data_IF_281582619203
#
_entry.id   IF_281582619203
#
_cell.length_a   1.000
_cell.length_b   1.000
_cell.length_c   1.000
_cell.angle_alpha   90.00
_cell.angle_beta   90.00
_cell.angle_gamma   90.00
#
_symmetry.space_group_name_H-M   'P 1'
#
loop_
_entity.id
_entity.type
_entity.pdbx_description
1 polymer ?
#
# COMPACT_ATOMS: atom_id res chain seq x y z
N UNK A 1 -91.63 47.59 70.20
CA UNK A 1 -92.22 46.16 70.50
C UNK A 1 -91.75 45.58 69.49
N UNK A 2 -90.65 44.10 70.06
CA UNK A 2 -90.63 43.09 69.26
C UNK A 2 -90.07 43.20 67.47
N UNK A 3 -88.84 42.90 67.77
CA UNK A 3 -88.15 41.53 67.66
C UNK A 3 -88.42 40.98 66.29
N UNK A 4 -87.25 40.33 65.09
CA UNK A 4 -86.80 39.50 64.64
C UNK A 4 -85.87 40.25 63.62
N UNK A 5 -84.20 38.54 63.93
CA UNK A 5 -83.13 38.39 63.27
C UNK A 5 -83.33 37.43 62.16
N UNK A 6 -83.00 38.02 61.03
CA UNK A 6 -81.85 36.62 60.54
C UNK A 6 -81.10 36.98 59.34
N UNK A 7 -80.07 36.35 59.07
CA UNK A 7 -79.00 37.08 58.44
C UNK A 7 -79.14 36.78 56.98
N UNK A 8 -78.85 38.13 56.03
CA UNK A 8 -78.75 37.51 54.57
C UNK A 8 -77.43 37.98 54.11
N UNK A 9 -76.10 37.01 53.47
CA UNK A 9 -74.77 36.48 52.90
C UNK A 9 -74.59 37.88 51.99
N UNK A 10 -73.62 38.73 51.81
CA UNK A 10 -73.61 39.54 50.90
C UNK A 10 -73.99 38.88 49.40
N UNK A 11 -74.73 38.80 48.56
CA UNK A 11 -74.91 38.26 46.90
C UNK A 11 -73.59 39.11 46.35
N UNK A 12 -72.89 37.85 45.99
CA UNK A 12 -71.46 37.95 45.05
C UNK A 12 -72.40 37.97 43.42
N UNK A 13 -72.23 39.19 42.58
CA UNK A 13 -72.57 39.46 41.30
C UNK A 13 -72.45 38.77 40.54
N UNK A 14 -73.40 38.16 39.77
CA UNK A 14 -72.82 36.85 38.59
C UNK A 14 -71.80 37.27 37.89
N UNK A 15 -70.97 36.66 37.32
CA UNK A 15 -69.95 36.72 36.56
C UNK A 15 -70.54 37.08 35.30
N UNK A 16 -69.74 38.12 34.48
CA UNK A 16 -69.95 38.81 33.23
C UNK A 16 -70.14 37.65 32.29
N UNK A 17 -71.33 37.33 30.88
CA UNK A 17 -71.27 36.41 30.25
C UNK A 17 -70.25 36.27 28.99
N UNK A 18 -69.60 37.52 28.90
CA UNK A 18 -68.74 37.43 27.93
C UNK A 18 -66.99 37.02 28.89
N UNK A 19 -67.34 37.78 29.77
CA UNK A 19 -66.57 36.85 31.12
C UNK A 19 -66.27 35.17 31.04
N UNK A 20 -67.02 34.79 31.32
CA UNK A 20 -67.76 32.91 30.98
C UNK A 20 -67.42 32.63 29.60
N UNK A 21 -67.84 33.14 28.74
CA UNK A 21 -67.33 32.71 27.81
C UNK A 21 -65.62 32.76 27.07
N UNK A 22 -64.86 33.62 27.83
CA UNK A 22 -63.79 33.87 27.57
C UNK A 22 -62.76 32.81 28.55
N UNK A 23 -63.35 33.00 29.93
CA UNK A 23 -63.16 31.42 30.80
C UNK A 23 -62.85 30.46 30.59
N UNK A 24 -64.09 29.97 29.90
CA UNK A 24 -64.45 28.56 29.19
C UNK A 24 -63.46 28.02 27.76
N UNK A 25 -63.57 29.17 26.94
CA UNK A 25 -62.49 29.21 25.85
C UNK A 25 -61.33 29.03 26.32
N UNK A 26 -60.87 29.64 27.27
CA UNK A 26 -59.59 29.92 27.76
C UNK A 26 -58.92 27.80 28.66
N UNK A 27 -59.89 27.61 29.54
CA UNK A 27 -60.03 26.46 29.76
C UNK A 27 -59.67 25.62 28.83
N UNK A 28 -60.79 25.44 28.15
CA UNK A 28 -60.76 24.14 26.72
C UNK A 28 -59.60 24.39 25.70
N UNK A 29 -58.66 25.59 25.60
CA UNK A 29 -57.42 25.99 25.32
C UNK A 29 -56.47 25.16 25.99
N UNK A 30 -56.33 24.93 27.25
CA UNK A 30 -55.81 25.01 28.12
C UNK A 30 -55.28 23.32 28.40
N UNK A 31 -56.51 22.52 28.37
CA UNK A 31 -56.47 21.21 28.42
C UNK A 31 -56.17 20.84 26.76
N UNK A 32 -56.72 21.23 25.76
CA UNK A 32 -55.64 21.09 24.64
C UNK A 32 -54.80 21.15 24.58
N UNK A 33 -54.06 22.46 25.13
CA UNK A 33 -52.30 22.23 25.16
C UNK A 33 -51.87 20.95 25.94
N UNK A 34 -52.55 20.86 27.49
CA UNK A 34 -52.21 19.75 28.03
C UNK A 34 -51.85 18.47 27.83
N UNK A 35 -53.18 17.86 26.54
CA UNK A 35 -53.65 17.21 26.40
C UNK A 35 -51.74 16.50 24.39
N UNK A 36 -51.65 17.57 24.22
CA UNK A 36 -51.08 17.97 23.27
C UNK A 36 -49.39 17.63 23.74
N UNK A 37 -49.19 18.39 24.71
CA UNK A 37 -47.92 18.34 24.99
C UNK A 37 -46.90 16.91 25.28
N UNK A 38 -48.11 15.67 25.58
CA UNK A 38 -47.18 14.63 25.45
C UNK A 38 -46.74 13.64 24.04
N UNK A 39 -47.84 14.35 22.87
CA UNK A 39 -47.17 13.91 21.70
C UNK A 39 -46.27 15.29 21.10
N UNK A 40 -46.05 16.14 21.65
CA UNK A 40 -44.94 16.53 21.48
C UNK A 40 -43.56 16.30 21.88
N UNK A 41 -43.61 16.14 23.04
CA UNK A 41 -42.49 15.32 24.04
C UNK A 41 -42.04 14.64 22.68
N UNK A 42 -43.18 13.08 22.65
CA UNK A 42 -42.73 12.06 22.13
C UNK A 42 -41.93 11.80 20.42
N UNK A 43 -42.84 13.48 19.82
CA UNK A 43 -42.35 14.08 18.34
C UNK A 43 -40.42 14.57 18.78
N UNK A 44 -40.46 15.23 19.61
CA UNK A 44 -39.47 15.86 20.10
C UNK A 44 -38.38 14.54 19.86
N UNK A 45 -38.21 13.39 21.46
CA UNK A 45 -37.46 12.37 21.58
C UNK A 45 -37.36 11.49 20.20
N UNK A 46 -38.41 11.51 19.44
CA UNK A 46 -38.52 10.65 17.70
C UNK A 46 -37.46 11.21 17.15
N UNK A 47 -37.38 12.61 16.49
CA UNK A 47 -36.47 13.45 15.94
C UNK A 47 -35.04 13.27 16.55
N UNK A 48 -34.85 14.25 17.75
CA UNK A 48 -33.77 13.40 18.60
C UNK A 48 -33.18 12.30 18.03
N UNK A 49 -33.54 11.34 18.31
CA UNK A 49 -32.84 10.33 18.14
C UNK A 49 -32.62 10.00 16.56
N UNK A 50 -33.79 10.12 15.69
CA UNK A 50 -33.55 10.25 14.15
C UNK A 50 -32.43 11.03 13.97
N UNK A 51 -31.81 12.18 14.61
CA UNK A 51 -30.62 12.94 14.24
C UNK A 51 -29.41 12.24 14.92
N UNK A 52 -29.88 11.32 16.00
CA UNK A 52 -28.26 11.07 16.51
C UNK A 52 -28.22 9.87 14.92
N UNK A 53 -29.36 8.70 14.69
CA UNK A 53 -28.41 8.18 13.78
C UNK A 53 -28.15 8.11 12.44
N UNK A 54 -28.89 9.65 12.04
CA UNK A 54 -28.16 9.94 10.90
C UNK A 54 -26.54 10.81 10.74
N UNK A 55 -26.33 11.63 11.76
CA UNK A 55 -25.27 12.12 12.30
C UNK A 55 -24.13 10.72 12.29
N UNK A 56 -24.84 9.48 12.88
CA UNK A 56 -23.40 8.18 12.85
C UNK A 56 -23.32 7.55 11.90
N UNK A 57 -24.60 8.17 10.99
CA UNK A 57 -24.72 7.31 9.56
C UNK A 57 -23.58 8.16 8.86
N UNK A 58 -23.82 9.49 8.69
CA UNK A 58 -22.71 10.23 7.72
C UNK A 58 -20.99 10.17 8.79
N UNK A 59 -20.96 9.74 9.85
CA UNK A 59 -19.66 9.80 10.25
C UNK A 59 -18.84 8.34 9.89
N UNK A 60 -20.29 6.84 10.08
CA UNK A 60 -19.25 6.03 9.16
C UNK A 60 -19.03 5.83 7.68
N UNK A 61 -20.03 6.95 6.75
CA UNK A 61 -19.70 7.24 5.59
C UNK A 61 -18.83 7.65 4.91
N UNK A 62 -18.30 9.22 6.06
CA UNK A 62 -17.14 9.82 6.08
C UNK A 62 -15.91 8.94 5.98
N UNK A 63 -16.03 7.92 7.14
CA UNK A 63 -14.77 7.56 7.60
C UNK A 63 -14.32 6.21 6.46
N UNK A 64 -15.84 5.63 5.66
CA UNK A 64 -15.44 5.28 4.86
C UNK A 64 -14.93 5.39 3.79
N UNK A 65 -15.47 6.99 3.66
CA UNK A 65 -15.18 7.48 2.19
C UNK A 65 -13.38 7.93 2.38
N UNK A 66 -13.03 8.37 3.12
CA UNK A 66 -11.63 8.31 3.41
C UNK A 66 -10.62 7.30 3.47
N UNK A 67 -11.29 6.11 3.79
CA UNK A 67 -10.96 5.06 3.14
C UNK A 67 -10.37 4.71 2.25
N UNK A 68 -11.61 5.22 1.13
CA UNK A 68 -11.34 4.57 -0.25
C UNK A 68 -10.14 5.19 -0.93
N UNK A 69 -9.11 4.37 -1.27
CA UNK A 69 -7.76 4.19 -2.10
C UNK A 69 -8.71 4.51 -3.31
N UNK A 70 -7.71 5.86 -3.80
CA UNK A 70 -8.40 6.43 -4.94
C UNK A 70 -7.80 5.49 -5.93
N UNK A 71 -8.05 4.65 -7.01
CA UNK A 71 -7.86 4.00 -7.99
C UNK A 71 -7.35 5.30 -9.40
N UNK A 72 -6.38 5.68 -9.80
CA UNK A 72 -5.75 5.98 -11.18
C UNK A 72 -5.74 5.21 -11.99
N UNK A 73 -6.95 5.14 -13.21
CA UNK A 73 -6.49 4.37 -14.50
C UNK A 73 -5.60 5.25 -15.35
N UNK A 74 -4.31 4.64 -15.32
CA UNK A 74 -3.87 4.99 -17.16
C UNK A 74 -3.73 3.91 -17.94
N UNK A 75 -4.53 4.79 -19.90
CA UNK A 75 -4.55 4.19 -20.62
C UNK A 75 -3.08 3.64 -21.29
N UNK A 76 -2.41 2.73 -21.26
CA UNK A 76 -1.80 2.55 -22.40
C UNK A 76 -1.87 1.41 -23.54
N UNK A 77 -2.08 1.49 -25.09
CA UNK A 77 -2.98 0.94 -25.89
C UNK A 77 -3.71 0.19 -25.76
N UNK A 78 -5.13 0.86 -25.49
CA UNK A 78 -6.40 -0.13 -25.69
C UNK A 78 -6.35 -1.08 -24.69
N UNK A 79 -5.50 -1.86 -23.52
CA UNK A 79 -5.35 -2.21 -22.85
C UNK A 79 -5.74 -2.04 -21.36
N UNK A 80 -6.52 -2.05 -20.54
CA UNK A 80 -6.69 -1.46 -18.87
C UNK A 80 -5.88 -2.42 -17.98
N UNK A 81 -4.63 -1.88 -17.96
CA UNK A 81 -4.24 -2.03 -16.89
C UNK A 81 -4.06 -1.91 -15.30
N UNK A 82 -3.95 -2.69 -14.77
CA UNK A 82 -4.79 -2.12 -13.13
C UNK A 82 -3.21 -1.58 -12.66
N UNK A 83 -3.06 -0.12 -12.43
CA UNK A 83 -1.78 0.23 -11.47
C UNK A 83 -2.66 -0.14 -10.72
N UNK A 84 -1.53 -0.97 -9.44
CA UNK A 84 -2.07 -1.52 -8.09
C UNK A 84 -1.63 -0.20 -7.20
N UNK A 85 -2.39 0.23 -6.24
CA UNK A 85 -2.56 0.87 -5.70
C UNK A 85 -1.43 1.05 -4.55
N UNK A 86 -1.35 2.68 -4.11
CA UNK A 86 -0.08 3.32 -3.62
C UNK A 86 0.11 2.83 -1.99
N UNK A 87 -0.25 1.77 -1.90
CA UNK A 87 -0.11 1.22 -0.18
C UNK A 87 0.83 -0.32 0.05
N UNK A 88 1.12 -0.60 -1.46
CA UNK A 88 1.98 -1.76 -1.79
C UNK A 88 3.11 -1.13 -1.91
N UNK A 89 4.72 -1.75 -1.91
CA UNK A 89 5.71 -0.98 -2.77
C UNK A 89 5.10 -1.77 -3.96
N UNK A 90 5.76 -0.50 -5.15
CA UNK A 90 5.27 -0.53 -6.50
C UNK A 90 5.50 -2.17 -7.17
N UNK A 91 6.57 -2.31 -6.19
CA UNK A 91 7.71 -4.05 -6.39
C UNK A 91 7.50 -4.48 -5.40
N UNK A 92 6.79 -6.00 -5.46
CA UNK A 92 6.93 -7.24 -4.63
C UNK A 92 8.45 -7.24 -4.31
N UNK A 93 8.36 -8.33 -3.04
CA UNK A 93 9.80 -8.88 -2.63
C UNK A 93 10.00 -10.19 -3.55
N UNK A 94 9.38 -10.21 -4.25
CA UNK A 94 8.90 -11.62 -5.22
C UNK A 94 9.47 -11.20 -6.43
N UNK A 95 9.11 -9.52 -7.21
CA UNK A 95 9.44 -8.77 -8.49
C UNK A 95 10.85 -8.54 -8.27
N UNK A 96 11.06 -8.02 -7.34
CA UNK A 96 13.13 -7.52 -6.74
C UNK A 96 13.30 -9.17 -6.92
N UNK A 97 13.00 -10.13 -6.23
CA UNK A 97 13.41 -11.26 -6.22
C UNK A 97 13.64 -12.01 -7.99
N UNK A 98 12.66 -11.83 -8.44
CA UNK A 98 13.02 -12.14 -10.12
C UNK A 98 13.66 -11.36 -10.45
N UNK A 99 13.87 -9.70 -10.69
CA UNK A 99 14.79 -8.76 -10.93
C UNK A 99 16.06 -9.67 -11.06
N UNK A 100 16.54 -9.55 -9.81
CA UNK A 100 17.65 -9.98 -9.59
C UNK A 100 18.03 -11.28 -10.13
N UNK A 101 17.62 -12.53 -9.94
CA UNK A 101 17.54 -13.91 -10.83
C UNK A 101 17.62 -13.51 -12.51
N UNK A 102 16.86 -12.55 -12.94
CA UNK A 102 16.97 -12.39 -13.99
C UNK A 102 18.38 -11.80 -14.73
N UNK A 103 18.56 -10.97 -13.61
CA UNK A 103 20.06 -9.76 -13.78
C UNK A 103 21.17 -10.76 -14.01
N UNK A 104 21.20 -11.74 -12.76
CA UNK A 104 21.94 -12.91 -12.93
C UNK A 104 22.24 -13.93 -13.83
N UNK A 105 20.90 -14.37 -14.58
CA UNK A 105 21.11 -15.08 -15.74
C UNK A 105 21.69 -14.48 -16.65
N UNK A 106 21.24 -13.04 -16.82
CA UNK A 106 22.00 -12.41 -18.40
C UNK A 106 23.09 -12.29 -18.06
N UNK A 107 23.68 -11.95 -16.62
CA UNK A 107 25.06 -11.87 -16.57
C UNK A 107 26.06 -12.29 -16.49
N UNK A 108 25.66 -14.11 -16.05
CA UNK A 108 26.54 -14.84 -16.13
C UNK A 108 26.24 -15.95 -17.56
N UNK A 109 25.48 -15.76 -18.60
CA UNK A 109 25.77 -16.44 -19.67
C UNK A 109 25.99 -15.91 -21.29
N UNK A 110 27.63 -15.67 -21.18
CA UNK A 110 28.06 -14.91 -22.03
C UNK A 110 28.70 -15.58 -23.20
N UNK A 111 28.77 -15.05 -24.38
CA UNK A 111 29.32 -15.61 -25.32
C UNK A 111 30.68 -14.30 -25.90
N UNK A 112 31.18 -16.14 -26.20
CA UNK A 112 33.37 -15.45 -26.87
C UNK A 112 32.82 -14.16 -27.53
N UNK A 113 32.07 -14.20 -28.33
CA UNK A 113 32.38 -13.50 -29.49
C UNK A 113 31.73 -11.45 -29.23
N UNK A 114 30.40 -12.05 -28.10
CA UNK A 114 29.03 -10.83 -27.94
C UNK A 114 29.71 -10.36 -26.66
N UNK A 115 30.25 -10.67 -25.73
CA UNK A 115 30.50 -11.31 -24.19
C UNK A 115 30.73 -9.23 -23.55
N UNK A 116 31.31 -8.52 -24.44
CA UNK A 116 31.58 -7.29 -24.28
C UNK A 116 30.20 -6.22 -24.56
N UNK A 117 29.51 -6.50 -25.67
CA UNK A 117 27.69 -6.14 -25.96
C UNK A 117 27.03 -6.91 -24.96
N UNK A 118 27.06 -7.82 -24.03
CA UNK A 118 26.27 -8.13 -23.26
C UNK A 118 26.67 -8.03 -22.16
N UNK A 119 27.76 -7.30 -21.52
CA UNK A 119 27.97 -6.63 -20.58
C UNK A 119 27.66 -5.40 -19.81
N UNK A 120 27.95 -4.20 -21.40
CA UNK A 120 27.27 -3.00 -21.67
C UNK A 120 26.01 -2.69 -21.81
N UNK A 121 25.11 -4.51 -22.49
CA UNK A 121 23.84 -4.38 -22.01
C UNK A 121 23.19 -4.24 -20.95
N UNK A 122 23.65 -4.58 -19.60
CA UNK A 122 23.58 -4.75 -18.66
C UNK A 122 23.71 -3.77 -18.17
N UNK A 123 24.27 -2.49 -17.98
CA UNK A 123 24.99 -1.35 -17.66
C UNK A 123 23.10 -0.55 -16.99
N UNK A 124 22.59 -0.96 -17.46
CA UNK A 124 20.99 -0.43 -17.03
C UNK A 124 20.11 -0.83 -15.48
N UNK A 125 20.61 -2.27 -15.90
CA UNK A 125 19.93 -2.86 -14.60
C UNK A 125 20.80 -2.86 -13.46
N UNK A 126 22.03 -2.21 -13.09
CA UNK A 126 22.79 -2.21 -11.93
C UNK A 126 23.16 -0.46 -11.81
N UNK A 127 23.54 -0.22 -10.32
CA UNK A 127 24.18 1.46 -10.42
C UNK A 127 25.44 1.40 -10.94
N UNK A 128 26.27 2.36 -10.81
CA UNK A 128 27.37 2.20 -10.70
C UNK A 128 28.49 1.70 -10.15
N UNK A 129 28.29 1.49 -8.85
CA UNK A 129 28.76 0.74 -8.35
C UNK A 129 28.45 -0.60 -7.98
N UNK A 130 27.52 -1.05 -8.50
CA UNK A 130 26.88 -2.27 -8.32
C UNK A 130 27.60 -3.00 -9.79
N UNK A 131 27.71 -2.62 -10.94
CA UNK A 131 28.21 -2.61 -11.99
C UNK A 131 30.10 -2.50 -11.74
N UNK A 132 30.32 -1.92 -10.92
CA UNK A 132 32.01 -2.37 -10.60
C UNK A 132 32.60 -3.60 -10.17
N UNK A 133 31.32 -3.86 -9.23
CA UNK A 133 31.28 -5.07 -8.17
C UNK A 133 31.16 -6.82 -9.28
N UNK A 134 30.44 -6.37 -10.09
CA UNK A 134 30.32 -7.15 -11.13
C UNK A 134 31.35 -7.39 -11.90
N UNK A 135 31.85 -6.25 -12.78
CA UNK A 135 32.93 -6.37 -13.41
C UNK A 135 34.29 -6.71 -12.35
N UNK A 136 34.35 -6.44 -11.21
CA UNK A 136 35.23 -7.53 -10.26
C UNK A 136 35.05 -8.68 -10.25
N UNK A 137 34.03 -9.00 -9.80
CA UNK A 137 33.72 -10.56 -10.07
C UNK A 137 34.08 -11.55 -10.96
N UNK A 138 33.56 -10.64 -12.18
CA UNK A 138 34.13 -11.49 -13.55
C UNK A 138 35.71 -11.29 -13.28
N UNK A 139 36.39 -10.55 -13.25
CA UNK A 139 37.81 -10.13 -13.12
C UNK A 139 38.66 -11.21 -11.95
N UNK A 140 37.87 -11.39 -10.94
CA UNK A 140 38.53 -12.01 -9.77
C UNK A 140 38.82 -13.86 -10.04
N UNK A 141 37.96 -13.78 -10.76
CA UNK A 141 37.32 -14.92 -11.25
C UNK A 141 38.63 -15.68 -12.46
N UNK A 142 38.63 -15.29 -13.03
CA UNK A 142 39.54 -14.92 -14.50
C UNK A 142 38.96 -15.45 -15.44
N UNK A 143 37.40 -14.82 -15.25
CA UNK A 143 36.47 -15.39 -16.19
C UNK A 143 36.35 -14.73 -17.93
N UNK A 144 36.95 -13.79 -17.73
CA UNK A 144 37.09 -12.90 -19.01
C UNK A 144 37.86 -12.62 -19.41
N UNK A 145 39.25 -13.33 -19.14
CA UNK A 145 40.31 -13.71 -19.72
C UNK A 145 40.23 -15.00 -20.47
N UNK A 146 39.58 -16.19 -19.44
CA UNK A 146 39.11 -17.75 -20.02
C UNK A 146 38.43 -17.49 -21.33
N UNK A 147 37.50 -16.24 -21.32
CA UNK A 147 36.18 -16.14 -22.57
C UNK A 147 37.30 -16.06 -23.65
N UNK A 148 38.50 -14.74 -23.63
CA UNK A 148 38.84 -14.22 -24.63
C UNK A 148 40.22 -15.03 -25.59
N UNK A 149 40.88 -16.21 -24.35
CA UNK A 149 42.15 -16.75 -24.28
C UNK A 149 41.69 -18.11 -24.82
N UNK A 150 40.89 -18.76 -24.61
CA UNK A 150 40.44 -19.75 -24.71
C UNK A 150 39.22 -20.09 -25.69
N UNK A 151 38.65 -19.09 -26.22
CA UNK A 151 37.21 -19.17 -26.83
C UNK A 151 36.54 -20.06 -26.10
N UNK A 152 35.71 -20.03 -24.80
CA UNK A 152 34.84 -20.38 -24.34
C UNK A 152 33.52 -19.43 -24.23
N UNK A 153 32.53 -20.61 -23.92
CA UNK A 153 31.11 -19.75 -23.42
C UNK A 153 31.45 -19.72 -21.93
N UNK A 154 30.48 -18.63 -21.33
CA UNK A 154 29.89 -19.01 -20.04
C UNK A 154 28.95 -19.34 -19.78
N UNK A 155 28.13 -20.25 -19.25
CA UNK A 155 27.02 -20.77 -19.09
C UNK A 155 26.84 -21.03 -17.39
N UNK A 156 25.61 -20.45 -17.18
CA UNK A 156 25.64 -20.32 -15.40
C UNK A 156 23.92 -20.63 -15.33
N UNK A 157 23.53 -21.55 -14.29
CA UNK A 157 22.31 -22.02 -14.04
C UNK A 157 22.01 -20.85 -12.67
N UNK A 158 20.99 -20.01 -12.23
CA UNK A 158 20.76 -19.44 -10.93
C UNK A 158 19.57 -20.15 -10.74
N UNK A 159 19.45 -20.11 -9.10
CA UNK A 159 18.60 -21.28 -8.15
C UNK A 159 17.63 -20.39 -7.59
N UNK A 160 17.07 -20.36 -6.58
CA UNK A 160 16.18 -20.01 -6.10
C UNK A 160 16.91 -19.07 -5.01
N UNK A 161 16.47 -17.58 -5.39
CA UNK A 161 17.28 -16.46 -4.17
C UNK A 161 16.09 -16.78 -3.37
N UNK A 162 17.12 -16.58 -1.84
CA UNK A 162 16.32 -16.04 -0.39
C UNK A 162 17.03 -14.58 -0.08
N UNK A 163 15.49 -14.26 0.28
CA UNK A 163 15.66 -13.19 1.02
C UNK A 163 16.84 -13.02 2.42
N UNK A 164 17.57 -12.30 2.65
CA UNK A 164 18.63 -11.62 3.55
C UNK A 164 18.03 -10.96 4.49
N UNK A 165 17.83 -10.01 3.84
CA UNK A 165 17.34 -8.52 4.77
C UNK A 165 16.49 -7.78 3.61
N UNK A 166 15.74 -6.96 4.19
CA UNK A 166 15.08 -5.64 3.23
C UNK A 166 14.83 -4.68 4.39
N UNK A 167 14.83 -3.48 3.98
CA UNK A 167 14.48 -1.96 4.74
C UNK A 167 15.03 -0.86 3.57
N UNK A 168 14.50 0.57 4.82
CA UNK A 168 15.22 2.25 3.97
C UNK A 168 16.68 1.82 4.48
N UNK A 169 17.39 2.42 3.00
CA UNK A 169 18.51 2.96 3.76
C UNK A 169 18.79 4.83 4.62
N UNK A 170 18.85 5.45 4.49
CA UNK A 170 19.53 6.43 5.72
C UNK A 170 19.07 7.60 4.40
N UNK A 171 19.02 7.22 3.29
CA UNK A 171 18.51 8.26 2.41
C UNK A 171 17.33 8.09 1.89
N UNK A 172 16.19 7.39 2.75
CA UNK A 172 14.52 6.72 2.23
C UNK A 172 14.75 5.99 1.09
N UNK A 173 15.51 5.55 0.95
CA UNK A 173 15.63 4.37 -0.48
C UNK A 173 15.12 3.09 0.01
N UNK A 174 13.86 2.82 -0.25
CA UNK A 174 13.73 0.97 0.02
C UNK A 174 14.90 -0.13 -0.84
N UNK A 175 15.07 -0.60 0.04
CA UNK A 175 16.44 -1.91 -0.39
C UNK A 175 15.77 -3.38 -0.38
N UNK A 176 16.01 -4.51 -0.73
CA UNK A 176 15.96 -5.75 -0.47
C UNK A 176 17.42 -6.25 -0.73
N UNK A 177 17.90 -7.16 -0.17
CA UNK A 177 19.16 -8.05 0.00
C UNK A 177 18.63 -9.37 -0.22
N UNK A 178 19.17 -10.10 -1.47
CA UNK A 178 19.12 -11.80 -1.82
C UNK A 178 20.19 -12.54 -1.82
N UNK A 179 20.39 -13.48 -1.49
CA UNK A 179 21.30 -14.71 -2.15
C UNK A 179 21.06 -15.70 -2.75
N UNK A 180 21.74 -16.00 -4.06
CA UNK A 180 21.43 -16.88 -5.40
C UNK A 180 22.34 -17.58 -5.12
N UNK A 181 22.33 -19.54 -5.08
CA UNK A 181 22.90 -19.91 -5.52
C UNK A 181 23.27 -20.02 -7.10
N UNK A 182 24.65 -19.69 -7.54
CA UNK A 182 24.74 -19.84 -8.99
C UNK A 182 25.53 -20.83 -9.20
N UNK A 183 25.60 -21.73 -10.06
CA UNK A 183 26.09 -22.76 -11.06
C UNK A 183 26.99 -22.21 -11.85
N UNK A 184 28.27 -22.32 -12.03
CA UNK A 184 28.54 -21.53 -13.69
C UNK A 184 30.11 -22.11 -13.86
N UNK A 185 29.62 -22.69 -15.12
CA UNK A 185 30.63 -23.56 -16.16
C UNK A 185 31.17 -22.31 -17.19
N UNK A 186 32.61 -22.64 -17.43
CA UNK A 186 33.21 -22.29 -19.18
C UNK A 186 33.15 -23.74 -19.99
N UNK A 187 32.49 -22.99 -21.53
CA UNK A 187 32.27 -24.24 -22.05
C UNK A 187 32.48 -23.86 -23.57
N UNK A 188 33.55 -24.43 -24.10
CA UNK A 188 34.72 -24.41 -25.43
C UNK A 188 34.02 -25.42 -26.54
N UNK A 189 34.17 -25.40 -27.38
CA UNK A 189 33.90 -26.33 -28.69
C UNK A 189 34.63 -27.72 -28.46
N UNK A 190 35.79 -27.97 -27.59
CA UNK A 190 36.10 -29.34 -27.65
C UNK A 190 36.43 -30.00 -25.71
N UNK A 191 36.34 -29.11 -24.95
CA UNK A 191 36.34 -29.04 -23.57
C UNK A 191 35.95 -28.15 -22.89
N UNK A 192 35.56 -28.67 -21.93
CA UNK A 192 34.75 -27.40 -20.63
C UNK A 192 35.68 -27.53 -19.43
N UNK A 193 35.52 -26.70 -18.77
CA UNK A 193 36.39 -26.48 -17.25
C UNK A 193 35.25 -26.95 -16.61
N UNK A 194 35.60 -27.65 -15.36
CA UNK A 194 35.13 -27.91 -13.76
C UNK A 194 33.61 -26.84 -13.73
N UNK A 195 32.63 -27.62 -13.24
CA UNK A 195 31.63 -26.13 -13.16
C UNK A 195 32.11 -25.86 -11.25
N UNK A 196 31.93 -24.57 -11.03
CA UNK A 196 31.64 -23.63 -10.12
C UNK A 196 30.55 -23.33 -9.09
N UNK A 197 30.30 -23.65 -8.14
CA UNK A 197 29.33 -23.19 -7.69
C UNK A 197 29.54 -21.88 -6.55
N UNK A 198 28.56 -20.46 -6.64
CA UNK A 198 29.13 -19.34 -6.12
C UNK A 198 28.03 -19.19 -5.55
N UNK A 199 27.58 -18.26 -4.44
CA UNK A 199 26.54 -17.60 -4.21
C UNK A 199 26.67 -16.32 -4.38
N UNK A 200 25.85 -15.47 -4.47
CA UNK A 200 25.69 -13.66 -4.60
C UNK A 200 24.77 -13.24 -4.55
N UNK A 201 25.34 -12.34 -3.27
CA UNK A 201 24.57 -11.40 -2.68
C UNK A 201 24.31 -10.01 -3.33
N UNK A 202 23.08 -9.67 -3.45
CA UNK A 202 22.84 -8.81 -4.53
C UNK A 202 21.53 -8.23 -3.43
N UNK A 203 22.42 -6.71 -3.70
CA UNK A 203 21.61 -5.97 -3.04
C UNK A 203 20.44 -5.11 -4.21
N UNK A 204 19.19 -4.67 -3.71
CA UNK A 204 18.82 -4.10 -4.74
C UNK A 204 18.24 -3.27 -4.09
N UNK A 205 17.92 -1.84 -4.90
CA UNK A 205 17.65 -0.76 -4.87
C UNK A 205 16.68 -0.26 -5.54
N UNK A 206 15.42 0.45 -4.82
CA UNK A 206 14.44 1.17 -5.53
C UNK A 206 14.87 2.48 -6.69
N UNK A 207 14.38 2.97 -7.96
CA UNK A 207 15.16 3.93 -8.43
C UNK A 207 13.53 4.78 -8.75
N UNK A 208 13.83 5.82 -9.27
CA UNK A 208 12.89 6.23 -9.71
C UNK A 208 12.01 5.91 -11.73
N UNK A 209 11.12 5.35 -11.66
CA UNK A 209 10.98 5.10 -13.07
C UNK A 209 10.96 5.53 -14.03
N UNK A 210 10.89 7.22 -13.45
CA UNK A 210 11.41 7.95 -14.96
C UNK A 210 12.97 8.10 -15.26
N UNK A 211 13.78 7.49 -14.02
CA UNK A 211 15.25 7.41 -15.01
C UNK A 211 15.10 5.78 -15.55
N UNK A 212 14.85 5.07 -14.98
CA UNK A 212 14.64 3.84 -15.08
C UNK A 212 13.09 2.92 -15.17
N UNK A 213 13.18 2.27 -16.34
CA UNK A 213 11.91 1.91 -16.36
C UNK A 213 11.09 0.66 -15.42
N UNK A 214 12.46 -0.31 -15.01
CA UNK A 214 12.64 -0.94 -14.11
C UNK A 214 11.98 -0.78 -12.59
N UNK A 215 12.38 0.68 -12.03
CA UNK A 215 12.27 1.08 -10.92
C UNK A 215 13.00 0.52 -10.21
N UNK A 216 14.37 -0.50 -10.35
CA UNK A 216 14.91 -0.91 -9.76
C UNK A 216 16.48 -1.14 -10.05
N UNK A 217 17.79 -1.58 -9.49
CA UNK A 217 18.56 -1.23 -9.89
C UNK A 217 19.21 -2.68 -8.85
N UNK A 218 20.35 -3.13 -9.10
CA UNK A 218 21.75 -3.67 -8.27
C UNK A 218 22.37 -2.55 -8.30
N UNK A 219 22.13 -2.06 -6.79
CA UNK A 219 22.96 -1.56 -6.00
C UNK A 219 24.72 -2.12 -6.09
N UNK A 220 24.66 -3.21 -5.19
CA UNK A 220 25.53 -4.68 -5.21
C UNK A 220 25.80 -5.72 -5.38
N UNK A 221 27.01 -6.05 -5.86
CA UNK A 221 26.93 -7.66 -6.11
C UNK A 221 28.10 -7.79 -5.41
N UNK A 222 27.88 -9.32 -4.23
CA UNK A 222 29.25 -9.92 -3.91
C UNK A 222 28.94 -11.38 -4.32
N UNK A 223 30.10 -12.08 -4.36
CA UNK A 223 30.36 -12.87 -5.39
C UNK A 223 30.69 -14.07 -3.97
N UNK A 224 30.73 -15.05 -3.25
CA UNK A 224 31.37 -15.65 -2.35
C UNK A 224 31.16 -17.08 -2.77
N UNK A 225 32.64 -17.61 -3.10
CA UNK A 225 32.57 -19.17 -3.26
C UNK A 225 31.84 -19.84 -2.36
N UNK A 226 30.92 -20.68 -3.01
CA UNK A 226 29.79 -21.90 -2.43
C UNK A 226 31.26 -22.99 -1.74
N UNK A 227 31.98 -23.16 -0.75
CA UNK A 227 32.27 -23.71 -0.60
C UNK A 227 32.58 -25.53 -1.09
N UNK A 228 33.47 -26.76 -1.29
CA UNK A 228 32.89 -27.62 -1.40
C UNK A 228 32.00 -28.28 -0.67
N UNK A 229 30.70 -28.35 -0.64
CA UNK A 229 29.93 -29.17 0.37
C UNK A 229 30.16 -29.79 1.31
N UNK A 230 30.50 -29.31 2.66
CA UNK A 230 30.21 -30.40 3.59
C UNK A 230 28.64 -31.26 3.63
#
# INVERSE_FOLDING_TARGET
MTENTEPSSPSHPAPDPEILKSTIRAMKQSEQRANNVPALIKALLCTGTCLLISITGNAIQYWHSTNVEREYFATDNGRLVRLAPTSQPAWSQNDAMAFGSQALATAFNLDFVHYRSQISSLSPRFSDEGFVGYVNALQASNILETIKKEKMNLTATTGAGVLVRQGQMSDGVWFWTFQYPVRMRLVGQTTSKPEQSFVFEITIQRVDPRLKPSGMEIRQMISRNAGPNS
#
